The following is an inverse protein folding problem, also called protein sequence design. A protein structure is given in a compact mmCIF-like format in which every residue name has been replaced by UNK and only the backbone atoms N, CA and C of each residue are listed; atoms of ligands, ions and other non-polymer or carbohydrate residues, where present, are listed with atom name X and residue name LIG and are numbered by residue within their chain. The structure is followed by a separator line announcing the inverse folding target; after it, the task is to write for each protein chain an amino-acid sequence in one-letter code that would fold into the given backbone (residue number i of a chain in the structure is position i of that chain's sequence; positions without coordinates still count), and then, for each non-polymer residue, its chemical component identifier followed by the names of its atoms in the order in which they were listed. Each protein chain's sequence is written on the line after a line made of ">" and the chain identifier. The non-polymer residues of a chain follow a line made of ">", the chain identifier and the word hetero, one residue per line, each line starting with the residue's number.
data_IF_942953236861
#
_entry.id   IF_942953236861
#
_cell.length_a   1.000
_cell.length_b   1.000
_cell.length_c   1.000
_cell.angle_alpha   90.00
_cell.angle_beta   90.00
_cell.angle_gamma   90.00
#
_symmetry.space_group_name_H-M   'P 1'
#
loop_
_entity.id
_entity.type
_entity.pdbx_description
1 polymer ?
#
# COMPACT_ATOMS: atom_id res chain seq x y z
N UNK A 1 22.57 3.02 -33.73
CA UNK A 1 23.90 2.64 -33.31
C UNK A 1 24.61 3.74 -32.53
N UNK A 2 23.91 4.85 -32.13
CA UNK A 2 24.99 6.07 -30.87
C UNK A 2 24.49 5.93 -29.54
N UNK A 3 23.26 4.97 -29.67
CA UNK A 3 23.06 5.44 -28.59
C UNK A 3 23.74 3.83 -27.09
N UNK A 4 24.31 3.07 -27.46
CA UNK A 4 25.18 2.17 -26.69
C UNK A 4 26.38 2.60 -26.54
N UNK A 5 27.12 4.08 -27.27
CA UNK A 5 28.49 4.26 -26.35
C UNK A 5 28.59 5.48 -25.49
N UNK A 6 27.06 5.95 -25.29
CA UNK A 6 27.32 7.08 -23.85
C UNK A 6 26.91 6.23 -22.47
N UNK A 7 26.26 5.24 -22.69
CA UNK A 7 26.21 4.77 -21.43
C UNK A 7 27.52 3.38 -20.90
N UNK A 8 28.34 3.60 -21.80
CA UNK A 8 29.70 2.95 -20.74
C UNK A 8 30.96 3.64 -20.10
N UNK A 9 30.51 5.07 -20.55
CA UNK A 9 31.25 6.10 -20.34
C UNK A 9 31.16 7.42 -18.93
N UNK A 10 30.20 6.83 -18.41
CA UNK A 10 28.99 7.37 -17.19
C UNK A 10 29.19 6.18 -15.71
N UNK A 11 29.46 5.09 -16.23
CA UNK A 11 29.12 4.29 -15.03
C UNK A 11 30.67 4.33 -14.29
N UNK A 12 31.56 4.17 -14.96
CA UNK A 12 33.47 3.56 -14.28
C UNK A 12 33.28 4.89 -13.13
N UNK A 13 33.12 6.06 -13.37
CA UNK A 13 33.75 7.15 -12.49
C UNK A 13 32.75 7.75 -11.26
N UNK A 14 31.90 6.51 -10.78
CA UNK A 14 31.16 7.20 -9.35
C UNK A 14 31.63 5.63 -8.07
N UNK A 15 31.97 4.88 -8.67
CA UNK A 15 32.13 3.94 -7.72
C UNK A 15 33.55 4.10 -6.45
N UNK A 16 33.99 4.98 -6.16
CA UNK A 16 34.90 5.00 -5.51
C UNK A 16 34.60 6.56 -4.55
N UNK A 17 33.83 7.17 -4.44
CA UNK A 17 32.79 8.06 -3.57
C UNK A 17 32.36 8.06 -2.32
N UNK A 18 31.93 6.78 -1.77
CA UNK A 18 30.48 6.35 -1.01
C UNK A 18 31.21 5.99 0.24
N UNK A 19 32.65 6.63 0.50
CA UNK A 19 32.35 6.15 2.55
C UNK A 19 32.68 7.66 3.04
N UNK A 20 31.60 8.06 3.61
CA UNK A 20 31.59 9.03 4.56
C UNK A 20 29.89 9.51 4.74
N UNK A 21 29.11 9.01 4.93
CA UNK A 21 27.40 9.47 4.78
C UNK A 21 27.14 8.77 6.10
N UNK A 22 27.02 9.62 7.37
CA UNK A 22 26.43 9.77 8.78
C UNK A 22 25.16 8.98 8.40
N UNK A 23 24.56 8.39 9.57
CA UNK A 23 23.10 7.38 9.23
C UNK A 23 22.44 8.89 9.66
N UNK A 24 21.93 9.50 8.67
CA UNK A 24 20.46 10.18 8.67
C UNK A 24 19.47 9.48 9.71
N UNK A 25 19.11 10.15 10.51
CA UNK A 25 17.84 9.96 11.26
C UNK A 25 16.76 9.39 10.29
N UNK A 26 16.49 8.10 11.07
CA UNK A 26 15.39 7.32 11.20
C UNK A 26 13.90 8.24 10.57
N UNK A 27 13.45 8.25 9.34
CA UNK A 27 12.31 8.96 9.27
C UNK A 27 11.60 8.26 10.08
N UNK A 28 10.97 8.29 11.27
CA UNK A 28 10.00 7.46 11.84
C UNK A 28 8.99 7.33 10.77
N UNK A 29 8.80 5.58 10.83
CA UNK A 29 7.39 5.47 10.24
C UNK A 29 6.18 6.15 10.59
N UNK A 30 5.53 6.48 9.74
CA UNK A 30 3.95 7.65 10.05
C UNK A 30 3.76 6.69 11.34
N UNK A 31 3.09 7.20 12.79
CA UNK A 31 3.04 6.61 13.86
C UNK A 31 1.50 6.24 13.17
N UNK A 32 1.46 4.51 13.33
CA UNK A 32 0.19 4.16 12.83
C UNK A 32 -0.58 3.63 14.24
N UNK A 33 -0.01 4.73 15.49
CA UNK A 33 -0.56 4.92 16.30
C UNK A 33 -2.03 5.70 16.77
N UNK A 34 -2.89 6.51 15.41
CA UNK A 34 -3.91 7.11 16.14
C UNK A 34 -4.94 5.97 16.55
N UNK A 35 -4.50 5.34 17.54
CA UNK A 35 -5.77 4.17 18.14
C UNK A 35 -6.93 4.96 18.40
N UNK A 36 -7.78 5.05 17.33
CA UNK A 36 -9.05 5.67 17.57
C UNK A 36 -10.15 3.97 18.14
N UNK A 37 -10.34 4.46 19.57
CA UNK A 37 -11.26 3.54 20.29
C UNK A 37 -12.39 2.54 19.46
N UNK A 38 -12.93 3.83 18.40
CA UNK A 38 -13.77 3.43 17.37
C UNK A 38 -13.67 1.98 16.77
N UNK A 39 -12.05 1.94 16.14
CA UNK A 39 -11.71 0.83 15.36
C UNK A 39 -11.35 -0.05 16.04
N UNK A 40 -11.10 -0.30 17.67
CA UNK A 40 -10.28 -1.49 18.57
C UNK A 40 -11.23 -2.80 18.07
N UNK A 41 -12.81 -2.84 17.87
CA UNK A 41 -13.61 -3.93 17.58
C UNK A 41 -13.06 -4.93 16.50
N UNK A 42 -12.75 -3.86 14.89
CA UNK A 42 -12.14 -4.41 14.23
C UNK A 42 -10.65 -5.27 14.20
N UNK A 43 -9.89 -4.63 14.76
CA UNK A 43 -8.68 -4.98 15.24
C UNK A 43 -8.59 -6.22 16.05
N UNK A 44 -9.48 -6.93 16.52
CA UNK A 44 -9.33 -8.03 17.27
C UNK A 44 -9.97 -9.84 16.29
N UNK A 45 -10.34 -8.69 14.88
CA UNK A 45 -10.85 -9.88 13.63
C UNK A 45 -9.42 -10.53 13.49
N UNK A 46 -9.94 -12.02 13.24
CA UNK A 46 -8.75 -12.95 12.65
C UNK A 46 -9.16 -13.33 11.47
N UNK A 47 -8.20 -14.01 10.79
CA UNK A 47 -8.57 -14.71 9.70
C UNK A 47 -9.26 -13.64 8.60
N UNK A 48 -9.74 -12.72 8.27
CA UNK A 48 -9.86 -11.92 7.45
C UNK A 48 -9.15 -11.67 6.26
N UNK A 49 -9.59 -11.42 5.45
CA UNK A 49 -8.88 -10.95 3.68
C UNK A 49 -8.85 -9.25 4.23
N UNK A 50 -7.68 -8.96 3.41
CA UNK A 50 -7.80 -7.25 3.15
C UNK A 50 -8.98 -6.98 1.80
N UNK A 51 -9.54 -6.48 2.16
CA UNK A 51 -10.67 -5.67 1.20
C UNK A 51 -10.23 -5.24 0.34
N UNK A 52 -8.93 -4.42 -0.11
CA UNK A 52 -8.62 -4.23 -0.91
C UNK A 52 -7.70 -4.96 -2.13
N UNK A 53 -6.85 -5.95 -1.65
CA UNK A 53 -5.69 -6.84 -2.19
C UNK A 53 -6.04 -8.32 -2.08
N UNK A 54 -7.19 -8.20 -1.12
CA UNK A 54 -7.92 -10.22 -1.32
C UNK A 54 -6.81 -10.76 -0.70
N UNK A 55 -6.01 -10.63 0.04
CA UNK A 55 -4.69 -11.36 0.83
C UNK A 55 -5.09 -11.42 2.61
N UNK A 56 -4.70 -12.25 2.60
CA UNK A 56 -4.95 -12.78 4.32
C UNK A 56 -3.94 -11.37 5.15
N UNK A 57 -4.51 -11.38 6.19
CA UNK A 57 -3.60 -10.04 7.23
C UNK A 57 -3.40 -11.22 8.35
N UNK A 58 -1.99 -10.20 9.06
CA UNK A 58 -1.34 -10.56 10.28
C UNK A 58 -1.96 -9.36 11.18
N UNK A 59 -1.93 -10.64 12.43
CA UNK A 59 -2.85 -9.46 13.22
C UNK A 59 -1.83 -8.61 14.05
N UNK A 60 -1.86 -7.55 14.22
CA UNK A 60 -1.12 -6.92 15.25
C UNK A 60 -0.31 -7.51 16.51
N UNK A 61 -1.68 -8.61 16.94
CA UNK A 61 -0.52 -9.93 18.81
C UNK A 61 0.28 -10.43 17.28
N UNK A 62 0.26 -10.97 15.85
CA UNK A 62 1.18 -12.17 15.74
C UNK A 62 2.11 -11.22 15.03
N UNK A 63 2.27 -10.15 14.67
CA UNK A 63 3.45 -9.63 13.68
C UNK A 63 4.70 -9.37 14.56
N UNK A 64 4.67 -9.01 16.14
CA UNK A 64 5.39 -8.80 16.90
C UNK A 64 6.44 -10.36 16.90
N UNK A 65 5.39 -11.35 17.34
CA UNK A 65 5.99 -12.69 17.67
C UNK A 65 6.59 -13.24 16.21
N UNK A 66 5.97 -12.83 14.79
CA UNK A 66 6.48 -13.71 13.82
C UNK A 66 8.19 -12.67 13.48
N UNK A 67 8.11 -11.28 14.01
CA UNK A 67 9.52 -10.39 13.87
C UNK A 67 10.49 -10.85 14.61
N UNK A 68 10.27 -11.15 15.84
CA UNK A 68 11.22 -11.69 16.76
C UNK A 68 11.54 -13.39 16.70
N UNK A 69 10.78 -13.60 15.62
CA UNK A 69 11.46 -15.61 14.86
C UNK A 69 12.36 -14.67 13.88
N UNK A 70 12.22 -13.18 13.49
CA UNK A 70 12.63 -13.35 11.98
C UNK A 70 14.19 -12.25 12.80
N UNK A 71 14.27 -12.08 13.82
CA UNK A 71 15.26 -11.39 14.31
C UNK A 71 16.65 -12.44 15.07
N UNK A 72 16.06 -13.73 14.83
CA UNK A 72 16.51 -15.54 15.17
C UNK A 72 17.54 -16.22 13.72
N UNK A 73 16.82 -15.47 12.97
CA UNK A 73 17.22 -16.31 11.54
C UNK A 73 18.75 -15.56 10.84
N UNK A 74 19.70 -15.99 10.65
CA UNK A 74 21.23 -15.91 10.19
C UNK A 74 21.14 -15.85 9.07
N UNK A 75 20.17 -16.54 8.28
CA UNK A 75 20.72 -17.31 6.89
C UNK A 75 19.16 -17.07 5.64
N UNK A 76 19.62 -16.86 4.48
CA UNK A 76 17.88 -17.33 3.69
C UNK A 76 17.14 -18.15 3.39
N UNK A 77 18.18 -19.59 4.13
CA UNK A 77 17.91 -20.85 4.40
C UNK A 77 16.29 -20.50 5.54
N UNK A 78 17.01 -19.89 6.13
CA UNK A 78 16.37 -20.09 7.66
C UNK A 78 14.86 -18.72 7.22
N UNK A 79 15.16 -17.94 6.87
CA UNK A 79 13.86 -16.89 6.50
C UNK A 79 13.17 -17.26 5.50
N UNK A 80 13.45 -18.19 4.32
CA UNK A 80 12.61 -18.62 3.72
C UNK A 80 11.82 -19.88 4.61
N UNK A 81 13.00 -20.91 5.08
CA UNK A 81 12.14 -21.56 6.16
C UNK A 81 11.05 -21.43 6.72
N UNK A 82 11.05 -19.74 7.61
CA UNK A 82 10.41 -19.38 8.42
C UNK A 82 8.87 -19.03 8.08
N UNK A 83 9.13 -18.05 6.66
CA UNK A 83 8.21 -17.57 6.42
C UNK A 83 7.39 -18.42 5.00
N UNK A 84 7.71 -19.70 4.61
CA UNK A 84 7.20 -20.25 3.39
C UNK A 84 5.91 -20.33 3.90
N UNK A 85 5.15 -20.57 4.78
CA UNK A 85 4.20 -20.89 5.86
C UNK A 85 2.71 -19.85 5.52
N UNK A 86 3.94 -18.50 5.81
CA UNK A 86 2.83 -17.28 5.60
C UNK A 86 2.79 -16.74 4.16
N UNK A 87 3.04 -17.28 3.08
CA UNK A 87 3.06 -16.98 1.49
C UNK A 87 1.65 -17.09 0.94
N UNK A 88 0.65 -17.16 1.31
CA UNK A 88 -0.94 -16.84 1.37
C UNK A 88 -0.84 -14.78 2.13
N UNK A 89 -0.27 -15.14 2.99
CA UNK A 89 -0.26 -13.50 3.36
C UNK A 89 0.37 -12.79 2.30
N UNK A 90 1.44 -13.09 1.79
CA UNK A 90 2.44 -11.84 0.82
C UNK A 90 1.26 -11.34 -0.64
N UNK A 91 1.77 -10.02 -0.31
CA UNK A 91 1.21 -9.26 -2.08
C UNK A 91 1.81 -9.79 -2.85
N UNK A 92 1.56 -9.33 -3.98
CA UNK A 92 2.14 -9.58 -5.54
C UNK A 92 3.59 -9.15 -5.51
N UNK A 93 3.97 -8.00 -5.13
CA UNK A 93 5.37 -7.68 -4.91
C UNK A 93 6.43 -8.44 -3.72
N UNK A 94 5.47 -8.99 -3.02
CA UNK A 94 6.43 -9.40 -2.16
C UNK A 94 6.54 -11.02 -2.24
N UNK A 95 5.38 -11.67 -2.93
CA UNK A 95 5.12 -12.91 -3.38
C UNK A 95 6.80 -13.13 -4.37
N UNK A 96 7.58 -12.13 -5.46
CA UNK A 96 7.77 -12.77 -6.24
C UNK A 96 9.83 -11.93 -5.60
N UNK A 97 9.14 -11.16 -4.96
CA UNK A 97 10.58 -11.00 -4.53
C UNK A 97 10.78 -12.29 -3.07
N UNK A 98 10.23 -12.68 -2.24
CA UNK A 98 9.98 -14.18 -1.93
C UNK A 98 10.42 -15.27 -2.68
N UNK A 99 9.92 -15.41 -4.18
CA UNK A 99 10.16 -16.11 -4.66
C UNK A 99 11.54 -16.44 -5.27
N UNK A 100 11.64 -14.77 -5.44
CA UNK A 100 13.33 -15.14 -6.08
C UNK A 100 14.30 -15.79 -4.91
N UNK A 101 14.16 -15.14 -3.25
CA UNK A 101 14.90 -16.04 -2.25
C UNK A 101 14.57 -17.31 -2.30
N UNK A 102 13.09 -17.70 -2.08
CA UNK A 102 13.39 -19.24 -2.37
C UNK A 102 13.95 -19.92 -3.45
N UNK A 103 14.03 -19.57 -4.79
CA UNK A 103 14.96 -20.24 -5.87
C UNK A 103 16.69 -19.85 -5.45
N UNK A 104 16.80 -18.83 -4.83
CA UNK A 104 18.63 -18.59 -4.69
C UNK A 104 18.98 -19.51 -3.18
N UNK A 105 17.84 -19.83 -2.13
CA UNK A 105 18.05 -20.37 -1.25
C UNK A 105 18.47 -22.42 -1.26
N UNK A 106 18.18 -22.37 -2.30
CA UNK A 106 18.25 -23.95 -3.08
C UNK A 106 19.42 -24.05 -2.86
N UNK A 107 20.48 -23.35 -3.71
CA UNK A 107 22.08 -23.77 -4.00
C UNK A 107 22.98 -22.97 -2.99
N UNK A 108 22.14 -21.74 -2.62
CA UNK A 108 23.13 -21.22 -1.57
C UNK A 108 22.53 -21.04 -0.20
N UNK A 109 21.97 -21.84 0.59
CA UNK A 109 20.66 -21.66 2.47
C UNK A 109 21.36 -20.64 3.02
N UNK A 110 22.92 -20.54 2.92
CA UNK A 110 24.04 -19.86 4.44
C UNK A 110 24.18 -18.22 3.61
N UNK A 111 23.61 -18.04 2.86
CA UNK A 111 23.60 -16.33 1.97
C UNK A 111 22.54 -15.45 3.14
N UNK A 112 22.48 -13.97 2.99
CA UNK A 112 22.19 -13.05 3.27
C UNK A 112 20.75 -12.36 2.50
N UNK A 113 20.00 -12.07 2.65
CA UNK A 113 19.08 -11.39 2.12
C UNK A 113 19.34 -9.81 1.19
N UNK A 114 19.74 -9.16 1.94
CA UNK A 114 21.11 -8.41 0.96
C UNK A 114 22.27 -8.01 0.29
N UNK A 115 23.11 -9.16 0.30
CA UNK A 115 23.90 -9.87 -0.86
C UNK A 115 22.71 -10.53 -2.17
N UNK A 116 21.96 -10.78 -1.68
CA UNK A 116 20.84 -11.35 -2.66
C UNK A 116 20.40 -10.35 -3.66
N UNK A 117 19.68 -9.27 -2.98
CA UNK A 117 19.41 -7.89 -3.82
C UNK A 117 20.47 -7.08 -4.68
N UNK A 118 21.55 -6.98 -3.51
CA UNK A 118 23.01 -6.77 -4.09
C UNK A 118 23.01 -7.29 -5.86
N UNK A 119 22.67 -8.60 -5.85
CA UNK A 119 23.28 -9.14 -7.31
C UNK A 119 22.65 -8.95 -8.11
N UNK A 120 21.00 -8.71 -7.77
CA UNK A 120 20.03 -8.00 -9.10
C UNK A 120 19.84 -7.03 -9.06
N UNK A 121 20.26 -5.36 -8.19
CA UNK A 121 20.49 -4.28 -8.00
C UNK A 121 20.71 -3.13 -9.31
N UNK A 122 21.45 -3.59 -9.77
CA UNK A 122 21.77 -2.70 -11.06
C UNK A 122 21.23 -3.34 -12.06
N UNK A 123 20.57 -4.24 -12.23
CA UNK A 123 19.52 -4.82 -13.32
C UNK A 123 17.92 -4.40 -13.02
N UNK A 124 17.46 -4.07 -11.48
CA UNK A 124 16.52 -3.76 -11.29
C UNK A 124 16.17 -2.16 -11.06
N UNK A 125 17.80 -1.05 -11.31
CA UNK A 125 17.28 -0.11 -11.39
C UNK A 125 17.17 0.37 -12.66
N UNK A 126 17.94 -0.17 -13.88
CA UNK A 126 18.23 0.04 -15.18
C UNK A 126 16.25 0.00 -15.01
N UNK A 127 15.88 -1.32 -15.16
CA UNK A 127 14.34 -1.51 -15.34
C UNK A 127 13.32 -0.70 -14.75
N UNK A 128 13.39 -0.22 -13.59
CA UNK A 128 13.17 0.67 -12.36
C UNK A 128 13.07 1.98 -13.28
N UNK A 129 14.00 2.45 -13.86
CA UNK A 129 13.90 4.05 -14.40
C UNK A 129 13.24 3.74 -15.58
N UNK A 130 13.30 2.30 -16.61
CA UNK A 130 12.48 2.33 -17.70
C UNK A 130 10.72 2.07 -17.33
N UNK A 131 10.43 1.68 -16.00
CA UNK A 131 8.73 1.81 -16.10
C UNK A 131 8.61 3.23 -15.35
N UNK A 132 9.48 3.98 -14.48
CA UNK A 132 9.33 5.36 -14.07
C UNK A 132 9.11 6.29 -15.17
N UNK A 133 10.06 6.23 -16.42
CA UNK A 133 10.33 6.90 -17.67
C UNK A 133 8.41 6.42 -18.53
N UNK A 134 8.63 5.13 -18.33
CA UNK A 134 6.95 4.90 -19.09
C UNK A 134 5.66 5.44 -18.99
N UNK A 135 5.56 5.92 -17.53
CA UNK A 135 4.77 6.56 -16.60
C UNK A 135 4.56 8.17 -16.96
N UNK A 136 6.13 8.72 -16.97
CA UNK A 136 6.04 9.76 -17.63
C UNK A 136 5.96 10.09 -19.34
N UNK A 137 6.22 9.43 -19.63
CA UNK A 137 6.17 9.42 -21.16
C UNK A 137 4.59 9.10 -21.77
N UNK A 138 3.80 8.40 -20.89
CA UNK A 138 2.43 8.61 -20.86
C UNK A 138 1.95 10.03 -20.46
N UNK A 139 2.17 10.70 -19.98
CA UNK A 139 1.94 11.64 -18.89
C UNK A 139 1.56 13.06 -19.89
N UNK A 140 3.15 12.86 -20.70
CA UNK A 140 3.56 13.44 -21.26
C UNK A 140 2.53 13.56 -22.80
N UNK A 141 2.34 12.36 -23.64
CA UNK A 141 1.19 11.79 -24.60
C UNK A 141 0.12 12.14 -24.04
N UNK A 142 -0.45 12.32 -22.91
CA UNK A 142 -1.82 12.18 -22.60
C UNK A 142 -1.84 13.93 -22.52
N UNK A 143 -0.91 14.82 -22.12
CA UNK A 143 -0.95 16.06 -22.30
C UNK A 143 -1.27 17.06 -23.36
N UNK A 144 -0.51 16.38 -24.25
CA UNK A 144 -0.91 16.94 -25.88
C UNK A 144 -2.38 16.76 -26.72
N UNK A 145 -3.60 16.66 -25.52
CA UNK A 145 -4.98 16.41 -25.31
C UNK A 145 -4.63 17.70 -24.83
N UNK A 146 -4.21 18.53 -24.31
CA UNK A 146 -3.96 20.15 -23.85
C UNK A 146 -4.12 21.38 -24.95
N UNK A 147 -3.66 22.56 -24.11
CA UNK A 147 -3.74 23.22 -25.21
C UNK A 147 -2.51 23.61 -24.85
N UNK A 148 -1.49 24.34 -26.22
CA UNK A 148 -0.21 23.71 -26.18
C UNK A 148 0.72 24.43 -25.02
N UNK A 149 0.05 25.78 -24.48
CA UNK A 149 0.31 26.25 -23.06
C UNK A 149 1.05 25.66 -22.20
N UNK A 150 -0.38 24.67 -22.05
CA UNK A 150 -0.46 23.53 -20.81
C UNK A 150 0.47 22.06 -21.12
N UNK A 151 0.44 21.91 -22.23
CA UNK A 151 0.63 20.80 -22.40
C UNK A 151 2.86 20.76 -22.26
N UNK A 152 3.22 22.05 -22.60
CA UNK A 152 4.37 22.72 -22.32
C UNK A 152 4.48 22.47 -21.24
N UNK A 153 3.74 22.87 -20.26
CA UNK A 153 3.96 23.29 -18.60
C UNK A 153 3.92 21.92 -17.95
N UNK A 154 2.89 20.94 -18.61
CA UNK A 154 3.09 19.72 -18.13
C UNK A 154 4.48 18.99 -18.60
N UNK A 155 5.02 19.06 -19.95
CA UNK A 155 6.49 18.42 -20.40
C UNK A 155 7.51 19.31 -19.69
N UNK A 156 7.34 20.33 -18.77
CA UNK A 156 8.41 20.89 -17.85
C UNK A 156 8.57 19.85 -16.67
N UNK A 157 7.85 19.89 -16.13
CA UNK A 157 7.26 19.09 -15.03
C UNK A 157 7.82 17.40 -14.82
N UNK A 158 7.78 17.30 -15.98
CA UNK A 158 7.94 15.49 -16.36
C UNK A 158 9.23 15.12 -16.21
N UNK A 159 10.06 16.68 -17.23
CA UNK A 159 11.59 16.42 -17.24
C UNK A 159 12.07 17.07 -15.95
N UNK A 160 11.90 17.54 -15.40
CA UNK A 160 12.13 18.17 -13.77
C UNK A 160 12.23 16.81 -13.34
N UNK A 161 11.22 15.99 -13.45
CA UNK A 161 10.89 14.61 -12.20
C UNK A 161 11.95 13.22 -13.37
N UNK A 162 11.84 13.45 -14.66
CA UNK A 162 13.15 12.81 -15.60
C UNK A 162 14.41 12.68 -14.62
N UNK A 163 14.72 14.23 -14.44
CA UNK A 163 16.07 14.54 -14.02
C UNK A 163 16.41 14.04 -12.59
N UNK A 164 15.53 13.79 -11.47
CA UNK A 164 15.25 13.28 -10.48
C UNK A 164 15.53 12.14 -10.21
N UNK A 165 15.12 11.25 -11.08
CA UNK A 165 15.14 10.05 -11.63
C UNK A 165 16.23 9.34 -11.87
N UNK A 166 17.32 10.15 -12.85
CA UNK A 166 18.36 9.97 -13.93
C UNK A 166 19.55 10.26 -12.12
N UNK A 167 19.66 11.13 -11.63
CA UNK A 167 19.99 11.62 -10.51
C UNK A 167 20.21 10.43 -9.66
N UNK A 168 19.04 9.53 -9.45
CA UNK A 168 18.35 8.51 -8.34
C UNK A 168 19.39 9.01 -7.11
N UNK A 169 18.84 9.95 -6.24
CA UNK A 169 19.70 9.93 -5.16
C UNK A 169 18.10 10.15 -4.32
N UNK A 170 17.12 10.53 -4.64
CA UNK A 170 15.39 10.33 -4.10
C UNK A 170 15.09 9.29 -4.31
N UNK A 171 14.55 8.82 -2.69
CA UNK A 171 13.63 7.73 -2.77
C UNK A 171 12.03 7.94 -3.54
N UNK A 172 11.45 6.76 -3.38
CA UNK A 172 10.28 7.12 -4.56
C UNK A 172 9.13 7.68 -3.92
N UNK A 173 8.85 7.97 -2.79
CA UNK A 173 8.31 9.38 -2.40
C UNK A 173 8.41 10.43 -2.40
N UNK A 174 9.44 11.17 -2.83
CA UNK A 174 10.04 12.54 -3.45
C UNK A 174 10.04 11.89 -4.68
N UNK A 175 10.14 11.37 -5.70
CA UNK A 175 9.56 11.37 -6.45
C UNK A 175 8.20 11.50 -7.09
N UNK A 176 7.32 10.75 -6.24
CA UNK A 176 5.76 10.97 -6.57
C UNK A 176 5.47 12.07 -6.01
N UNK A 177 5.89 12.77 -5.01
CA UNK A 177 5.55 14.38 -4.52
C UNK A 177 6.01 15.16 -5.49
N UNK A 178 7.46 15.37 -6.45
CA UNK A 178 7.61 16.00 -7.64
C UNK A 178 7.19 16.35 -8.29
N UNK A 179 6.60 15.22 -8.96
CA UNK A 179 5.82 15.00 -10.63
C UNK A 179 3.94 15.62 -9.77
N UNK A 180 3.65 15.14 -8.78
CA UNK A 180 2.28 15.38 -8.18
C UNK A 180 2.21 16.60 -7.73
N UNK A 181 2.68 17.23 -6.97
CA UNK A 181 2.84 17.98 -6.30
C UNK A 181 3.16 19.24 -7.21
N UNK A 182 4.19 18.88 -8.34
CA UNK A 182 4.10 20.20 -9.91
C UNK A 182 3.46 20.04 -9.94
N UNK A 183 2.45 18.66 -10.15
CA UNK A 183 1.17 19.03 -11.56
C UNK A 183 -0.23 20.19 -10.84
N UNK A 184 -0.05 19.47 -9.34
CA UNK A 184 -1.18 20.33 -8.73
C UNK A 184 -0.97 22.14 -8.67
N UNK A 185 0.72 22.03 -9.04
CA UNK A 185 0.37 23.91 -9.63
C UNK A 185 -0.34 24.49 -10.62
N UNK A 186 -0.45 23.73 -11.86
CA UNK A 186 -0.89 23.68 -13.07
C UNK A 186 -2.50 24.25 -13.09
N UNK A 187 -2.85 25.26 -13.25
CA UNK A 187 -4.55 25.37 -13.49
C UNK A 187 -5.20 25.33 -15.17
N UNK A 188 -5.79 24.17 -15.65
CA UNK A 188 -6.28 23.89 -16.35
C UNK A 188 -7.51 24.81 -16.82
N UNK A 189 -7.85 24.93 -17.77
CA UNK A 189 -8.84 25.59 -18.07
C UNK A 189 -10.29 24.70 -18.45
N UNK A 190 -11.55 25.59 -18.08
CA UNK A 190 -12.67 24.69 -17.53
C UNK A 190 -12.80 23.51 -18.33
N UNK A 191 -12.63 23.38 -19.89
CA UNK A 191 -12.96 22.59 -20.99
C UNK A 191 -11.72 21.24 -20.49
N UNK A 192 -10.40 21.35 -20.15
CA UNK A 192 -9.37 20.78 -20.20
C UNK A 192 -9.27 19.99 -19.17
N UNK A 193 -10.48 20.80 -17.81
CA UNK A 193 -10.25 19.74 -16.54
C UNK A 193 -10.43 18.38 -16.66
N UNK A 194 -10.89 17.93 -17.40
CA UNK A 194 -11.13 16.18 -17.17
C UNK A 194 -10.26 15.23 -17.69
N UNK A 195 -9.50 16.07 -18.76
CA UNK A 195 -8.20 15.42 -19.55
C UNK A 195 -6.95 15.59 -18.01
N UNK A 196 -6.79 16.98 -17.75
CA UNK A 196 -6.18 17.05 -16.83
C UNK A 196 -5.60 16.50 -15.73
N UNK A 197 -7.76 16.21 -15.21
CA UNK A 197 -7.36 15.11 -14.07
C UNK A 197 -7.36 13.52 -14.14
N UNK A 198 -7.35 13.18 -15.28
CA UNK A 198 -6.50 11.99 -15.99
C UNK A 198 -5.35 11.76 -16.15
N UNK A 199 -4.63 12.67 -16.63
CA UNK A 199 -3.43 13.11 -16.65
C UNK A 199 -2.61 12.64 -15.10
N UNK A 200 -2.82 13.68 -14.38
CA UNK A 200 -2.91 13.65 -12.88
C UNK A 200 -3.05 11.64 -11.92
N UNK A 201 -3.94 11.51 -12.44
CA UNK A 201 -4.32 9.83 -12.22
C UNK A 201 -3.55 8.90 -12.98
N UNK A 202 -2.99 9.48 -13.83
CA UNK A 202 -1.65 8.54 -14.44
C UNK A 202 -0.17 8.60 -13.98
N UNK A 203 0.18 9.90 -13.52
CA UNK A 203 1.14 10.12 -12.37
C UNK A 203 1.21 9.12 -11.44
N UNK A 204 -0.12 9.06 -10.28
CA UNK A 204 -0.30 8.24 -9.04
C UNK A 204 0.62 6.46 -9.57
N UNK A 205 0.80 6.58 -10.62
CA UNK A 205 1.34 4.80 -11.10
C UNK A 205 2.82 4.72 -10.82
N UNK A 206 3.25 5.77 -10.97
CA UNK A 206 5.00 5.69 -10.66
C UNK A 206 5.44 4.79 -9.68
N UNK A 207 6.16 3.82 -10.41
CA UNK A 207 6.29 2.56 -9.07
C UNK A 207 6.91 2.62 -7.68
N UNK A 208 6.53 1.90 -6.89
CA UNK A 208 7.09 1.94 -5.45
C UNK A 208 7.03 0.29 -5.19
N UNK A 209 8.40 0.54 -3.86
CA UNK A 209 8.41 -1.17 -2.96
C UNK A 209 7.12 -1.81 -2.54
N UNK A 210 6.19 -1.38 -3.01
CA UNK A 210 4.53 -1.59 -2.84
C UNK A 210 4.25 -2.27 -3.67
N UNK A 211 4.41 -2.01 -5.42
CA UNK A 211 3.91 -2.35 -6.57
C UNK A 211 4.79 -2.46 -7.46
N UNK A 212 5.83 -2.32 -7.48
CA UNK A 212 7.55 -3.30 -8.37
C UNK A 212 7.97 -3.76 -7.80
N UNK A 213 8.60 -5.34 -7.65
CA UNK A 213 9.92 -5.82 -7.82
C UNK A 213 10.91 -5.05 -7.61
N UNK A 214 10.81 -3.89 -9.15
CA UNK A 214 12.61 -3.58 -8.96
C UNK A 214 12.94 -2.21 -7.91
N UNK A 215 11.04 -1.24 -8.00
CA UNK A 215 11.71 -0.72 -6.99
C UNK A 215 11.39 -1.12 -5.38
N UNK A 216 11.33 -2.73 -4.93
CA UNK A 216 11.54 -3.15 -3.66
C UNK A 216 13.40 -3.34 -3.77
N UNK A 217 13.68 -4.04 -5.17
CA UNK A 217 14.82 -4.29 -4.77
C UNK A 217 16.38 -3.04 -4.72
N UNK A 218 15.38 -2.46 -5.17
CA UNK A 218 16.67 -0.24 -5.32
C UNK A 218 16.72 -0.21 -3.90
N UNK A 219 15.18 -0.10 -3.33
CA UNK A 219 15.33 0.05 -2.11
C UNK A 219 15.75 -0.29 -0.62
N UNK A 220 15.64 -1.80 -0.87
CA UNK A 220 16.13 -2.08 0.20
C UNK A 220 17.47 -3.01 0.16
N UNK A 221 18.17 -2.93 -1.00
CA UNK A 221 19.62 -3.45 -1.16
C UNK A 221 20.68 -3.84 -0.50
N UNK A 222 20.43 -1.82 0.47
CA UNK A 222 21.82 -1.58 1.34
C UNK A 222 20.49 -1.81 2.64
N UNK A 223 19.49 -2.38 2.82
CA UNK A 223 19.01 -2.71 4.14
C UNK A 223 19.44 -4.25 5.17
N UNK A 224 19.36 -4.37 6.41
CA UNK A 224 19.42 -5.53 6.94
C UNK A 224 18.49 -6.56 6.65
N UNK A 225 19.39 -7.80 6.74
CA UNK A 225 18.07 -8.96 6.49
C UNK A 225 17.03 -9.02 7.31
N UNK A 226 16.84 -8.40 8.63
CA UNK A 226 15.81 -8.54 9.21
C UNK A 226 14.79 -7.61 8.92
N UNK A 227 15.24 -6.06 8.41
CA UNK A 227 14.84 -5.19 7.60
C UNK A 227 14.02 -5.52 6.51
N UNK A 228 14.35 -6.53 5.43
CA UNK A 228 13.69 -7.21 4.53
C UNK A 228 13.29 -8.21 4.84
N UNK A 229 13.39 -9.04 5.59
CA UNK A 229 12.23 -9.83 6.12
C UNK A 229 10.47 -9.23 6.46
N UNK A 230 11.42 -8.26 7.87
CA UNK A 230 9.90 -8.02 8.58
C UNK A 230 8.99 -6.92 7.21
N UNK A 231 9.95 -6.12 6.53
CA UNK A 231 9.30 -5.54 5.63
C UNK A 231 8.04 -6.32 4.55
N UNK A 232 8.99 -7.51 4.13
CA UNK A 232 7.59 -8.64 3.67
C UNK A 232 6.41 -9.20 4.62
N UNK A 233 6.54 -9.01 5.02
CA UNK A 233 5.53 -9.83 6.26
C UNK A 233 4.52 -8.26 6.66
N UNK A 234 5.39 -6.92 6.82
CA UNK A 234 4.75 -5.89 7.44
C UNK A 234 3.55 -5.07 6.15
N UNK A 235 3.61 -5.28 5.16
CA UNK A 235 3.38 -5.50 3.75
C UNK A 235 1.75 -5.75 4.24
N UNK A 236 1.55 -7.24 4.84
CA UNK A 236 0.21 -7.63 5.17
C UNK A 236 -0.56 -7.37 6.68
N UNK A 237 0.53 -6.91 7.53
CA UNK A 237 -0.35 -6.46 8.84
C UNK A 237 -1.92 -5.69 8.76
N UNK A 238 -2.30 -5.93 9.42
CA UNK A 238 -3.51 -5.49 9.95
C UNK A 238 -3.77 -4.13 10.24
N UNK A 239 -3.92 -3.30 9.57
CA UNK A 239 -4.67 -1.32 10.54
C UNK A 239 -5.31 -1.26 9.76
N UNK A 240 -6.50 -0.34 10.50
CA UNK A 240 -7.44 0.54 10.31
C UNK A 240 -7.26 1.71 9.33
N UNK A 241 -8.12 1.63 8.40
CA UNK A 241 -8.38 2.51 7.44
C UNK A 241 -9.66 3.03 7.15
N UNK A 242 -9.29 4.69 7.04
CA UNK A 242 -10.71 5.35 7.38
C UNK A 242 -11.25 5.48 5.60
N UNK A 243 -12.67 4.67 5.19
CA UNK A 243 -13.35 5.34 3.81
C UNK A 243 -12.86 6.26 3.08
N UNK A 244 -13.57 7.06 4.02
CA UNK A 244 -13.50 8.57 4.18
C UNK A 244 -12.42 9.32 4.52
N UNK A 245 -11.17 9.23 4.23
CA UNK A 245 -9.81 10.00 4.80
C UNK A 245 -10.30 11.28 5.85
N UNK A 246 -9.40 11.09 7.05
CA UNK A 246 -9.41 12.18 7.84
C UNK A 246 -9.14 13.75 7.05
N UNK A 247 -8.21 13.87 6.30
CA UNK A 247 -8.39 15.03 5.72
C UNK A 247 -9.04 15.49 4.72
N UNK A 248 -10.50 14.88 4.45
CA UNK A 248 -11.64 15.29 3.64
C UNK A 248 -12.60 14.84 4.75
N UNK A 249 -12.42 14.96 6.05
CA UNK A 249 -13.71 14.90 7.11
C UNK A 249 -13.84 14.19 7.27
N UNK A 250 -13.33 12.91 7.31
CA UNK A 250 -13.87 11.61 7.45
C UNK A 250 -14.28 11.03 9.08
N UNK A 251 -15.45 10.92 9.27
CA UNK A 251 -15.35 9.86 10.92
C UNK A 251 -14.69 9.56 11.23
N UNK A 252 -14.23 9.73 12.61
CA UNK A 252 -13.83 8.40 13.45
C UNK A 252 -14.70 7.61 13.89
N UNK A 253 -15.47 6.85 13.28
CA UNK A 253 -16.85 5.65 13.50
C UNK A 253 -16.35 4.75 12.53
N UNK A 254 -16.76 3.44 13.44
CA UNK A 254 -16.84 2.13 12.64
C UNK A 254 -16.90 2.02 11.22
N UNK A 255 -18.27 3.07 11.24
CA UNK A 255 -19.29 2.76 9.79
C UNK A 255 -17.85 3.59 8.72
N UNK A 256 -17.26 4.30 9.25
CA UNK A 256 -15.92 4.48 8.17
C UNK A 256 -14.98 3.70 8.18
N UNK A 257 -14.47 2.58 8.71
CA UNK A 257 -13.32 2.02 9.12
C UNK A 257 -13.39 0.48 8.06
N UNK A 258 -12.47 0.17 7.52
CA UNK A 258 -12.23 -0.80 7.13
C UNK A 258 -11.04 -1.55 7.73
N UNK A 259 -10.86 -3.02 7.89
CA UNK A 259 -9.59 -3.51 8.52
C UNK A 259 -8.98 -3.98 7.29
N UNK A 260 -7.83 -3.23 6.62
CA UNK A 260 -6.98 -3.68 5.77
C UNK A 260 -5.50 -3.84 5.86
N UNK A 261 -4.62 -4.53 5.08
CA UNK A 261 -3.34 -4.31 4.85
C UNK A 261 -2.51 -3.42 4.93
N UNK A 262 -1.51 -3.21 5.50
CA UNK A 262 -0.50 -1.91 6.03
C UNK A 262 -0.19 -1.19 4.25
N UNK A 263 0.34 -2.12 3.09
CA UNK A 263 0.36 -1.60 2.25
C UNK A 263 -0.07 -0.90 1.46
N UNK A 264 -1.70 -2.11 1.36
CA UNK A 264 -3.15 -1.50 0.78
C UNK A 264 -3.38 0.05 1.44
N UNK A 265 -3.10 0.67 2.75
CA UNK A 265 -3.45 1.37 3.45
C UNK A 265 -2.33 2.72 2.71
N UNK A 266 -1.25 1.90 2.94
CA UNK A 266 -0.04 3.11 2.41
C UNK A 266 -0.22 3.15 1.12
N UNK A 267 -0.87 2.58 0.21
CA UNK A 267 -0.93 2.83 -1.32
C UNK A 267 -2.12 3.70 -1.72
N UNK A 268 -3.09 3.60 -1.47
CA UNK A 268 -4.10 4.24 -1.17
C UNK A 268 -3.71 5.62 -0.69
N UNK A 269 -3.27 5.97 0.33
CA UNK A 269 -3.40 7.22 1.09
C UNK A 269 -4.28 8.08 1.33
N UNK A 270 -4.17 9.23 1.18
CA UNK A 270 -5.39 10.25 0.73
C UNK A 270 -6.49 9.70 -0.54
N UNK A 271 -5.98 8.76 -1.62
CA UNK A 271 -6.71 8.98 -2.44
C UNK A 271 -7.97 8.54 -2.29
N UNK A 272 -9.08 9.44 -3.30
CA UNK A 272 -10.85 8.69 -3.47
C UNK A 272 -10.18 7.22 -3.43
N UNK A 273 -11.11 6.84 -2.72
CA UNK A 273 -12.01 5.19 -3.29
C UNK A 273 -11.96 4.86 -4.19
N UNK A 274 -12.88 6.14 -5.59
CA UNK A 274 -13.07 5.28 -6.94
C UNK A 274 -11.84 5.40 -7.52
N UNK A 275 -11.22 6.24 -7.31
CA UNK A 275 -9.62 6.68 -7.97
C UNK A 275 -8.68 5.35 -7.69
N UNK A 276 -8.91 4.94 -6.18
CA UNK A 276 -7.91 3.43 -5.76
C UNK A 276 -8.61 2.57 -6.69
N UNK A 277 -9.78 2.22 -7.11
CA UNK A 277 -10.97 0.83 -7.82
C UNK A 277 -10.53 1.18 -9.00
N UNK A 278 -10.48 2.15 -9.37
CA UNK A 278 -9.84 2.53 -10.76
C UNK A 278 -8.77 2.00 -11.15
N UNK A 279 -7.76 2.36 -10.48
CA UNK A 279 -6.45 1.34 -10.10
C UNK A 279 -5.98 -0.14 -9.80
N UNK A 280 -7.09 -0.14 -9.09
CA UNK A 280 -7.08 -1.76 -8.50
C UNK A 280 -8.26 -2.40 -8.75
N UNK A 281 -9.22 -2.72 -9.53
CA UNK A 281 -10.67 -3.29 -10.33
C UNK A 281 -10.89 -4.49 -9.35
N UNK A 282 -9.57 -5.36 -8.80
CA UNK A 282 -9.87 -6.46 -7.67
C UNK A 282 -10.38 -6.09 -6.55
N UNK A 283 -10.47 -5.08 -6.05
CA UNK A 283 -10.98 -4.22 -4.98
C UNK A 283 -12.42 -4.47 -4.68
N UNK A 284 -13.14 -4.21 -5.84
CA UNK A 284 -14.66 -4.63 -6.13
C UNK A 284 -14.89 -6.54 -5.34
N UNK A 285 -14.25 -7.54 -5.84
CA UNK A 285 -14.48 -8.46 -5.60
C UNK A 285 -14.38 -8.93 -4.11
N UNK A 286 -13.25 -8.10 -3.67
CA UNK A 286 -12.20 -8.14 -2.38
C UNK A 286 -12.83 -7.74 -1.35
N UNK A 287 -13.76 -6.60 -1.68
CA UNK A 287 -14.17 -6.05 -0.88
C UNK A 287 -15.92 -6.80 -0.43
N UNK A 288 -16.66 -7.75 -1.25
CA UNK A 288 -17.49 -8.28 -0.96
C UNK A 288 -17.00 -9.63 -0.16
N UNK A 289 -15.82 -9.99 -0.51
CA UNK A 289 -14.98 -11.75 0.13
C UNK A 289 -15.18 -10.79 1.63
N UNK A 290 -14.31 -9.91 1.69
CA UNK A 290 -14.24 -9.74 3.25
C UNK A 290 -15.34 -9.38 3.92
N UNK A 291 -16.24 -9.00 3.38
CA UNK A 291 -17.82 -8.42 4.18
C UNK A 291 -18.43 -10.06 4.47
N UNK A 292 -18.07 -10.63 3.69
CA UNK A 292 -18.88 -12.43 3.61
C UNK A 292 -18.32 -12.90 4.70
N UNK A 293 -16.71 -12.59 5.18
CA UNK A 293 -16.15 -13.16 6.43
C UNK A 293 -16.63 -12.39 7.37
N UNK A 294 -17.18 -10.91 7.53
CA UNK A 294 -17.55 -10.34 8.88
C UNK A 294 -18.74 -10.96 9.09
N UNK A 295 -19.85 -10.95 8.23
CA UNK A 295 -20.84 -11.69 8.60
C UNK A 295 -20.69 -13.30 9.27
N UNK A 296 -20.26 -13.90 8.49
CA UNK A 296 -19.62 -15.00 9.35
C UNK A 296 -19.21 -14.79 10.84
N UNK A 297 -18.41 -14.14 11.58
CA UNK A 297 -17.80 -13.94 12.44
C UNK A 297 -18.77 -13.25 13.17
N UNK A 298 -20.05 -12.44 12.67
CA UNK A 298 -21.26 -11.83 13.64
C UNK A 298 -21.91 -13.12 13.67
N UNK A 299 -22.07 -13.84 12.65
CA UNK A 299 -22.98 -15.26 13.14
C UNK A 299 -22.55 -16.53 14.12
N UNK A 300 -20.74 -16.02 14.36
CA UNK A 300 -20.54 -16.87 15.62
C UNK A 300 -20.34 -16.45 17.01
N UNK A 301 -20.99 -14.82 16.51
CA UNK A 301 -20.93 -14.57 17.91
C UNK A 301 -19.57 -13.43 18.31
N UNK A 302 -18.88 -13.19 17.10
CA UNK A 302 -18.00 -12.19 16.87
C UNK A 302 -18.63 -10.79 16.76
N UNK A 303 -18.07 -9.66 16.60
CA UNK A 303 -18.45 -8.02 16.66
C UNK A 303 -19.92 -7.70 17.93
N UNK A 304 -19.93 -8.21 19.00
CA UNK A 304 -20.57 -7.77 20.03
C UNK A 304 -20.85 -6.68 19.76
N UNK A 305 -22.33 -5.94 19.66
CA UNK A 305 -22.76 -4.57 19.78
C UNK A 305 -22.33 -3.97 18.39
N UNK A 306 -21.69 -4.05 17.77
CA UNK A 306 -21.55 -3.55 15.97
C UNK A 306 -22.10 -4.74 14.88
N UNK A 307 -22.78 -5.59 15.17
CA UNK A 307 -23.51 -6.48 14.47
C UNK A 307 -23.90 -5.92 13.08
N UNK A 308 -24.64 -4.47 13.31
CA UNK A 308 -25.42 -3.66 12.20
C UNK A 308 -23.66 -3.22 11.30
N UNK A 309 -22.61 -3.15 11.11
CA UNK A 309 -21.58 -2.83 11.17
C UNK A 309 -21.54 -3.28 9.32
N UNK A 310 -22.35 -4.13 9.10
CA UNK A 310 -22.12 -4.94 7.13
C UNK A 310 -23.19 -3.52 6.50
N UNK A 311 -24.15 -3.10 7.43
CA UNK A 311 -24.92 -2.44 6.76
C UNK A 311 -24.42 -1.16 6.85
N UNK A 312 -24.16 -0.80 8.30
CA UNK A 312 -23.12 0.49 7.82
C UNK A 312 -21.75 1.00 7.10
N UNK A 313 -21.20 0.20 6.89
CA UNK A 313 -20.05 0.38 5.38
C UNK A 313 -20.42 -0.08 4.49
N UNK A 314 -21.38 -0.82 4.21
CA UNK A 314 -21.98 -0.67 2.90
C UNK A 314 -22.46 1.11 2.55
N UNK A 315 -23.22 1.77 3.49
CA UNK A 315 -23.86 2.95 2.78
C UNK A 315 -22.75 4.00 2.79
N UNK A 316 -21.72 3.94 4.03
CA UNK A 316 -20.29 4.50 3.55
C UNK A 316 -19.83 3.98 1.94
N UNK A 317 -19.59 3.10 1.54
CA UNK A 317 -18.30 2.44 0.53
C UNK A 317 -19.57 3.01 -0.78
N UNK A 318 -20.69 2.43 -0.86
CA UNK A 318 -21.74 3.09 -1.61
C UNK A 318 -21.78 5.12 -2.10
N UNK A 319 -21.39 5.46 -1.02
CA UNK A 319 -21.30 7.27 -0.93
C UNK A 319 -20.02 7.61 -1.58
N UNK A 320 -18.60 7.26 -0.76
CA UNK A 320 -17.17 7.24 -1.55
C UNK A 320 -17.32 7.08 -3.06
N UNK A 321 -17.69 5.69 -3.26
CA UNK A 321 -17.16 4.96 -4.69
C UNK A 321 -18.10 5.63 -5.54
N UNK A 322 -19.65 5.97 -5.40
CA UNK A 322 -20.55 6.54 -6.45
C UNK A 322 -21.38 5.49 -7.24
N UNK A 323 -21.53 4.07 -5.53
CA UNK A 323 -21.86 3.03 -5.77
C UNK A 323 -21.14 2.36 -6.98
N UNK A 324 -20.03 2.37 -7.15
CA UNK A 324 -18.72 1.34 -7.59
C UNK A 324 -18.88 0.25 -6.52
N UNK A 325 -18.75 0.56 -5.62
CA UNK A 325 -18.54 -1.05 -4.51
C UNK A 325 -20.39 -0.72 -3.58
N UNK A 326 -20.88 -1.53 -4.44
CA UNK A 326 -22.57 -2.17 -3.78
C UNK A 326 -22.32 -3.67 -2.94
N UNK A 327 -21.95 -3.96 -2.29
CA UNK A 327 -22.47 -5.24 -1.23
C UNK A 327 -23.47 -5.34 -1.37
N UNK A 328 -23.57 -7.09 -1.85
CA UNK A 328 -24.78 -7.75 -1.75
C UNK A 328 -24.64 -8.41 0.26
N UNK A 329 -25.69 -8.07 0.61
CA UNK A 329 -25.63 -8.12 1.62
C UNK A 329 -27.47 -9.05 2.08
N UNK A 330 -27.85 -10.10 0.85
CA UNK A 330 -29.32 -10.31 0.80
C UNK A 330 -29.35 -11.71 1.64
N UNK A 331 -28.39 -12.60 2.29
CA UNK A 331 -28.01 -13.28 3.13
C UNK A 331 -27.87 -12.68 4.58
N UNK A 332 -27.85 -11.49 4.64
CA UNK A 332 -27.73 -11.10 6.21
C UNK A 332 -28.81 -10.17 6.74
N UNK A 333 -29.64 -11.36 7.70
CA UNK A 333 -30.82 -10.63 8.38
C UNK A 333 -30.47 -9.58 10.06
N UNK A 334 -30.25 -8.83 9.91
CA UNK A 334 -30.10 -7.67 11.10
C UNK A 334 -31.37 -7.46 11.79
N UNK A 335 -32.17 -8.41 12.49
CA UNK A 335 -32.95 -7.53 13.31
C UNK A 335 -32.83 -6.60 14.55
N UNK A 336 -32.76 -5.54 13.97
CA UNK A 336 -32.91 -4.07 14.45
C UNK A 336 -33.26 -3.95 16.12
N UNK A 337 -34.28 -4.70 16.08
CA UNK A 337 -35.31 -5.03 17.77
C UNK A 337 -34.11 -5.57 18.23
N UNK A 338 -33.13 -6.59 18.29
CA UNK A 338 -31.87 -7.02 19.21
C UNK A 338 -30.89 -6.03 20.15
N UNK A 339 -30.76 -4.52 18.69
CA UNK A 339 -29.96 -4.07 19.71
C UNK A 339 -30.21 -2.86 20.50
N UNK A 340 -31.67 -2.45 20.39
CA UNK A 340 -32.60 -1.56 21.68
C UNK A 340 -32.61 -2.59 22.58
N UNK A 341 -32.90 -4.13 22.57
CA UNK A 341 -32.86 -4.55 24.38
C UNK A 341 -31.25 -4.43 24.55
N UNK A 342 -30.85 -4.97 24.36
CA UNK A 342 -29.02 -4.87 24.01
C UNK A 342 -28.56 -3.81 24.99
N UNK A 343 -28.95 -2.76 24.38
CA UNK A 343 -28.33 -0.98 24.81
C UNK A 343 -28.81 -0.67 26.34
N UNK A 344 -30.68 -1.16 26.37
CA UNK A 344 -31.46 -1.27 27.28
C UNK A 344 -30.72 -1.55 28.53
N UNK A 345 -30.09 -2.89 28.44
CA UNK A 345 -29.55 -3.90 29.69
C UNK A 345 -28.47 -3.23 29.96
N UNK A 346 -27.58 -2.88 29.03
CA UNK A 346 -26.24 -2.26 29.36
C UNK A 346 -26.33 -0.83 30.33
N UNK A 347 -27.33 0.11 29.76
CA UNK A 347 -27.67 1.11 30.66
C UNK A 347 -28.25 0.93 32.29
N UNK A 348 -29.17 -0.17 31.92
CA UNK A 348 -29.84 -0.88 33.46
C UNK A 348 -28.24 -1.16 34.44
N UNK A 349 -27.42 -1.71 33.83
CA UNK A 349 -26.45 -2.09 34.49
C UNK A 349 -25.81 -1.45 34.82
N UNK A 350 -25.13 -0.22 34.32
CA UNK A 350 -24.77 1.07 34.64
C UNK A 350 -25.35 2.23 36.04
N UNK A 351 -26.41 2.22 35.99
CA UNK A 351 -27.40 2.63 36.93
C UNK A 351 -27.78 2.25 38.03
N UNK A 352 -27.25 0.46 38.21
CA UNK A 352 -27.20 -0.22 39.76
C UNK A 352 -25.87 -0.46 40.01
N UNK A 353 -24.84 0.23 39.58
CA UNK A 353 -23.61 1.13 40.35
C UNK A 353 -23.15 1.94 40.88
N UNK A 354 -23.96 2.78 40.84
CA UNK A 354 -23.73 4.19 40.95
C UNK A 354 -24.95 4.52 42.28
#
# INVERSE_FOLDING_TARGET
>A
MIISAITNKFFNAQYNQRHNIQPQMSLASPSFQASTSAGTPLRKLRNVVCPYFGVKMITSAELPKLEMKIDKCQNVGEIVKLLKPYRSFMQKTEKKVFKMFEEYSKENPEEILPNILRIHYNEALTKLKLEEFNVLDDVDKMSLKLSPELALAVHHKTTRCRQVILDNKQGETFKRQTLLGSLEEIKPRRGEKKIYESLKDRAIYLPTSGTSENAFIVKYADRSQEEIAKRIMRASAATIEHVQPNSKRGENAISNFLLVSANANSLRSNMPLNKFIARFPSVLKNCQKYINQIISIIHDGGLRGYEDYPYKIKKTLIRETGGLVNLDLSDFCYKEKDAKSVANSANKKYKRRR
#
